data_IF_021170236426
#
_entry.id   IF_021170236426
#
_cell.length_a   1.000
_cell.length_b   1.000
_cell.length_c   1.000
_cell.angle_alpha   90.00
_cell.angle_beta   90.00
_cell.angle_gamma   90.00
#
_symmetry.space_group_name_H-M   'P 1'
#
loop_
_entity.id
_entity.type
_entity.pdbx_description
1 polymer ?
#
# COMPACT_ATOMS: atom_id res chain seq x y z
N UNK A 1 8.41 -20.83 -27.61
CA UNK A 1 7.91 -21.05 -26.00
C UNK A 1 8.40 -19.82 -25.32
N UNK A 2 7.37 -19.25 -25.41
CA UNK A 2 7.91 -17.54 -24.15
C UNK A 2 8.70 -17.02 -23.63
N UNK A 3 9.70 -16.78 -23.26
CA UNK A 3 10.39 -16.24 -22.70
C UNK A 3 10.47 -16.58 -21.16
N UNK A 4 11.24 -17.00 -20.09
CA UNK A 4 10.89 -17.02 -18.88
C UNK A 4 10.41 -15.95 -18.01
N UNK A 5 11.33 -14.80 -18.22
CA UNK A 5 9.95 -13.48 -17.81
C UNK A 5 8.82 -13.26 -18.10
N UNK A 6 8.69 -13.74 -19.08
CA UNK A 6 7.47 -13.06 -19.72
C UNK A 6 6.28 -13.69 -19.36
N UNK A 7 6.57 -15.46 -18.97
CA UNK A 7 5.77 -16.18 -18.33
C UNK A 7 5.87 -16.12 -16.98
N UNK A 8 6.36 -15.52 -16.17
CA UNK A 8 6.19 -14.89 -14.77
C UNK A 8 5.75 -13.40 -14.65
N UNK A 9 5.71 -12.58 -15.68
CA UNK A 9 5.32 -11.78 -15.86
C UNK A 9 3.43 -11.83 -15.76
N UNK A 10 3.40 -12.55 -16.79
CA UNK A 10 1.65 -13.45 -17.41
C UNK A 10 1.19 -13.94 -16.20
N UNK A 11 1.68 -14.90 -15.07
CA UNK A 11 1.39 -15.12 -13.61
C UNK A 11 1.34 -14.35 -13.07
N UNK A 12 1.79 -13.17 -13.00
CA UNK A 12 1.73 -12.02 -11.35
C UNK A 12 0.72 -11.17 -12.26
N UNK A 13 0.58 -10.91 -13.38
CA UNK A 13 -0.42 -10.34 -13.73
C UNK A 13 -1.90 -10.67 -13.31
N UNK A 14 -2.14 -11.76 -13.87
CA UNK A 14 -3.32 -13.17 -13.68
C UNK A 14 -3.63 -13.25 -12.16
N UNK A 15 -2.57 -13.09 -11.40
CA UNK A 15 -2.81 -13.06 -10.09
C UNK A 15 -3.19 -12.59 -9.53
N UNK A 16 -2.19 -10.76 -10.08
CA UNK A 16 -2.68 -9.36 -9.81
C UNK A 16 -4.28 -9.06 -9.70
N UNK A 17 -4.90 -10.18 -11.04
CA UNK A 17 -6.45 -9.52 -11.51
C UNK A 17 -7.42 -10.47 -10.53
N UNK A 18 -7.34 -11.57 -10.41
CA UNK A 18 -7.78 -12.27 -9.81
C UNK A 18 -7.85 -12.15 -8.02
N UNK A 19 -7.15 -11.80 -7.52
CA UNK A 19 -6.62 -11.41 -6.23
C UNK A 19 -8.05 -10.20 -6.21
N UNK A 20 -7.63 -9.39 -7.05
CA UNK A 20 -9.16 -7.84 -6.67
C UNK A 20 -10.29 -8.08 -7.52
N UNK A 21 -10.23 -9.12 -8.42
CA UNK A 21 -11.56 -9.25 -8.98
C UNK A 21 -13.04 -9.89 -7.68
N UNK A 22 -13.06 -8.68 -6.87
CA UNK A 22 -14.49 -8.86 -5.57
C UNK A 22 -15.25 -8.04 -6.14
N UNK A 23 -16.34 -8.72 -6.87
CA UNK A 23 -17.80 -7.82 -6.86
C UNK A 23 -18.47 -7.15 -5.71
N UNK A 24 -18.21 -8.45 -4.67
CA UNK A 24 -18.82 -7.51 -3.15
C UNK A 24 -18.12 -6.80 -2.76
N UNK A 25 -17.10 -6.45 -2.64
CA UNK A 25 -16.12 -4.83 -1.97
C UNK A 25 -16.96 -4.27 -2.16
N UNK A 26 -17.60 -3.41 -3.48
CA UNK A 26 -18.01 -2.56 -2.71
C UNK A 26 -19.07 -2.32 -1.91
N UNK A 27 -20.03 -3.62 -2.12
CA UNK A 27 -21.22 -3.82 -1.41
C UNK A 27 -21.02 -4.68 0.22
N UNK A 28 -19.84 -4.35 0.99
CA UNK A 28 -19.71 -5.09 2.16
C UNK A 28 -20.43 -4.66 3.30
N UNK A 29 -20.21 -3.23 3.18
CA UNK A 29 -21.17 -2.69 4.76
C UNK A 29 -22.92 -3.23 4.46
N UNK A 30 -23.57 -2.68 3.16
CA UNK A 30 -24.61 -3.48 3.05
C UNK A 30 -25.20 -5.06 3.04
N UNK A 31 -24.36 -5.87 2.43
CA UNK A 31 -24.06 -7.17 2.89
C UNK A 31 -23.80 -7.10 4.46
N UNK A 32 -23.19 -6.90 4.98
CA UNK A 32 -22.79 -7.15 6.84
C UNK A 32 -24.40 -6.70 7.08
N UNK A 33 -25.21 -5.27 6.69
CA UNK A 33 -26.49 -5.03 7.40
C UNK A 33 -27.73 -5.59 6.97
N UNK A 34 -27.42 -6.46 5.61
CA UNK A 34 -28.63 -6.95 5.14
C UNK A 34 -29.25 -8.00 5.92
N UNK A 35 -30.53 -8.80 5.30
CA UNK A 35 -31.24 -9.94 6.02
C UNK A 35 -30.26 -11.17 6.52
N UNK A 36 -29.11 -10.95 5.32
CA UNK A 36 -28.37 -12.50 5.59
C UNK A 36 -27.39 -12.37 6.72
N UNK A 37 -26.65 -10.93 6.99
CA UNK A 37 -26.11 -11.18 8.17
C UNK A 37 -26.68 -10.09 9.49
N UNK A 38 -27.45 -9.61 9.12
CA UNK A 38 -28.22 -8.69 10.43
C UNK A 38 -27.29 -7.85 11.16
N UNK A 39 -26.13 -7.45 10.95
CA UNK A 39 -25.20 -6.91 11.81
C UNK A 39 -25.55 -5.45 11.92
N UNK A 40 -25.53 -4.47 12.77
CA UNK A 40 -25.82 -2.85 13.06
C UNK A 40 -24.46 -2.25 12.39
N UNK A 41 -24.64 -1.06 11.61
CA UNK A 41 -23.84 -0.14 11.24
C UNK A 41 -22.94 0.12 11.91
N UNK A 42 -23.56 0.03 13.51
CA UNK A 42 -22.67 0.23 14.41
C UNK A 42 -21.60 -0.72 14.98
N UNK A 43 -22.43 -1.68 14.74
CA UNK A 43 -21.18 -3.30 14.88
C UNK A 43 -20.01 -2.96 13.86
N UNK A 44 -20.55 -2.42 12.89
CA UNK A 44 -19.69 -2.96 11.56
C UNK A 44 -18.58 -1.99 11.51
N UNK A 45 -18.52 -0.92 11.99
CA UNK A 45 -17.99 0.46 11.97
C UNK A 45 -16.30 0.30 13.45
N UNK A 46 -17.03 0.14 14.39
CA UNK A 46 -16.66 -0.06 15.64
C UNK A 46 -15.67 -1.37 16.35
N UNK A 47 -16.38 -2.30 15.72
CA UNK A 47 -15.86 -3.60 15.70
C UNK A 47 -15.56 -4.57 14.77
N UNK A 48 -15.99 -4.61 13.45
CA UNK A 48 -15.60 -5.62 12.74
C UNK A 48 -14.72 -4.77 11.86
N UNK A 49 -14.58 -3.51 11.41
CA UNK A 49 -13.45 -2.50 10.68
C UNK A 49 -12.00 -2.35 10.94
N UNK A 50 -12.07 -2.47 12.37
CA UNK A 50 -10.95 -2.06 13.02
C UNK A 50 -9.45 -2.95 13.12
N UNK A 51 -10.67 -4.39 12.82
CA UNK A 51 -9.66 -5.52 13.05
C UNK A 51 -8.20 -6.02 11.87
N UNK A 52 -9.11 -5.17 10.86
CA UNK A 52 -8.41 -5.23 9.30
C UNK A 52 -7.05 -4.13 8.89
N UNK A 53 -7.72 -3.17 10.24
CA UNK A 53 -6.61 -2.36 10.02
C UNK A 53 -5.26 -2.88 11.25
N UNK A 54 -5.73 -3.28 12.40
CA UNK A 54 -4.84 -3.95 13.43
C UNK A 54 -3.71 -5.09 12.94
N UNK A 55 -4.57 -6.33 11.73
CA UNK A 55 -3.97 -7.22 11.45
C UNK A 55 -2.59 -6.90 10.53
N UNK A 56 -3.32 -5.93 9.69
CA UNK A 56 -2.52 -5.18 8.45
C UNK A 56 -1.56 -4.56 9.16
N UNK A 57 -1.29 -4.05 10.19
CA UNK A 57 0.04 -3.37 10.99
C UNK A 57 0.69 -4.62 11.24
N UNK A 58 -0.02 -5.03 12.42
CA UNK A 58 0.59 -6.45 12.66
C UNK A 58 1.50 -7.53 11.81
N UNK A 59 0.90 -7.57 10.75
CA UNK A 59 1.24 -8.48 10.11
C UNK A 59 2.38 -7.98 8.58
N UNK A 60 2.64 -6.57 8.74
CA UNK A 60 3.50 -6.07 8.08
C UNK A 60 4.65 -5.85 8.63
N UNK A 61 4.82 -5.59 10.30
CA UNK A 61 5.92 -5.84 10.95
C UNK A 61 6.32 -7.35 10.43
N UNK A 62 5.76 -8.44 10.44
CA UNK A 62 6.44 -9.75 10.66
C UNK A 62 6.70 -9.33 9.12
N UNK A 63 6.30 -9.33 8.30
CA UNK A 63 6.39 -9.10 6.50
C UNK A 63 7.74 -8.34 6.12
N UNK A 64 7.88 -7.48 7.08
CA UNK A 64 8.80 -6.69 6.94
C UNK A 64 10.29 -7.10 7.30
N UNK A 65 10.18 -7.70 8.55
CA UNK A 65 11.43 -8.32 8.80
C UNK A 65 11.81 -9.84 8.16
N UNK A 66 10.76 -10.63 7.57
CA UNK A 66 10.98 -11.88 7.31
C UNK A 66 10.97 -12.03 5.78
N UNK A 67 10.18 -10.86 5.38
CA UNK A 67 10.34 -11.30 3.39
C UNK A 67 11.38 -11.17 3.02
N UNK A 68 12.03 -11.12 2.81
CA UNK A 68 13.84 -11.21 2.26
C UNK A 68 14.41 -12.64 2.88
N UNK A 69 13.85 -13.17 3.85
CA UNK A 69 14.37 -14.57 4.76
C UNK A 69 14.17 -15.79 4.01
N UNK A 70 12.83 -15.30 3.83
CA UNK A 70 11.78 -16.60 3.64
C UNK A 70 11.42 -16.92 2.50
N UNK A 71 11.62 -16.64 1.43
CA UNK A 71 11.25 -16.53 0.01
C UNK A 71 10.03 -15.66 -0.16
N UNK A 72 9.82 -14.59 -1.83
CA UNK A 72 8.42 -13.63 -1.49
C UNK A 72 7.41 -14.96 -2.30
N UNK A 73 7.90 -15.87 -2.54
CA UNK A 73 6.55 -16.62 -3.26
C UNK A 73 5.78 -17.36 -2.14
N UNK A 74 6.69 -17.63 -0.59
CA UNK A 74 5.77 -17.72 0.63
C UNK A 74 4.58 -16.68 0.88
N UNK A 75 4.92 -15.82 0.61
CA UNK A 75 4.12 -14.81 1.12
C UNK A 75 3.05 -13.92 0.17
N UNK A 76 3.18 -14.63 -0.96
CA UNK A 76 2.08 -14.22 -1.68
C UNK A 76 1.44 -15.56 -1.76
N UNK A 77 1.53 -16.65 -1.56
CA UNK A 77 0.91 -17.98 -0.91
C UNK A 77 -0.29 -18.30 -0.04
N UNK A 78 0.39 -16.97 0.86
CA UNK A 78 0.12 -16.94 1.94
C UNK A 78 -1.20 -15.71 2.16
N UNK A 79 -0.53 -14.39 1.15
CA UNK A 79 -1.52 -13.55 0.86
C UNK A 79 -2.74 -14.21 -0.12
N UNK A 80 -2.88 -14.98 -0.35
CA UNK A 80 -3.82 -15.32 -1.45
C UNK A 80 -4.43 -16.62 -0.87
N UNK A 81 -4.29 -17.56 0.43
CA UNK A 81 -4.93 -18.08 1.39
C UNK A 81 -5.32 -17.09 2.43
N UNK A 82 -5.16 -16.58 3.16
CA UNK A 82 -5.88 -15.28 3.84
C UNK A 82 -6.77 -15.07 3.22
N UNK A 83 -6.74 -14.44 2.04
CA UNK A 83 -7.94 -13.97 1.02
C UNK A 83 -9.12 -14.95 0.93
N UNK A 84 -8.55 -16.17 0.44
CA UNK A 84 -9.91 -16.89 0.49
C UNK A 84 -10.13 -17.09 1.63
N UNK A 85 -9.68 -17.53 3.11
CA UNK A 85 -10.54 -17.93 4.17
C UNK A 85 -11.33 -16.55 4.47
N UNK A 86 -11.24 -14.68 4.37
CA UNK A 86 -11.90 -14.14 4.65
C UNK A 86 -13.10 -14.62 3.49
N UNK A 87 -12.72 -14.46 2.32
CA UNK A 87 -14.20 -15.04 1.28
C UNK A 87 -14.96 -16.02 1.54
N UNK A 88 -14.37 -17.16 2.43
CA UNK A 88 -15.25 -18.36 2.84
C UNK A 88 -16.03 -18.09 4.11
N UNK A 89 -15.32 -17.36 5.44
CA UNK A 89 -16.05 -16.81 6.37
C UNK A 89 -17.23 -15.74 5.97
N UNK A 90 -16.72 -14.87 5.01
CA UNK A 90 -17.99 -13.76 4.26
C UNK A 90 -18.97 -14.65 3.89
N UNK A 91 -18.72 -15.33 3.19
CA UNK A 91 -19.85 -16.42 1.93
C UNK A 91 -21.00 -17.33 3.37
N UNK A 92 -20.65 -17.98 4.56
CA UNK A 92 -20.68 -19.04 5.16
C UNK A 92 -20.61 -18.84 6.37
N UNK A 93 -20.34 -18.10 7.10
CA UNK A 93 -20.29 -17.90 8.53
C UNK A 93 -21.27 -16.42 9.32
N UNK A 94 -21.66 -16.50 10.36
CA UNK A 94 -22.78 -15.52 10.62
C UNK A 94 -22.11 -15.00 12.18
N UNK A 95 -22.26 -13.63 12.55
CA UNK A 95 -22.16 -13.22 13.99
C UNK A 95 -21.24 -12.56 13.80
N UNK A 96 -20.73 -11.29 14.59
CA UNK A 96 -19.63 -10.13 14.68
C UNK A 96 -18.28 -11.27 14.78
N UNK A 97 -17.94 -11.97 15.73
CA UNK A 97 -16.81 -12.99 15.78
C UNK A 97 -16.24 -13.43 14.67
N UNK A 98 -16.62 -14.01 13.85
CA UNK A 98 -16.54 -14.69 12.81
C UNK A 98 -16.15 -13.41 11.34
N UNK A 99 -16.95 -12.58 11.57
CA UNK A 99 -16.76 -10.96 10.34
C UNK A 99 -15.62 -10.87 11.00
N UNK A 100 -15.00 -10.58 12.57
CA UNK A 100 -13.73 -10.14 13.30
C UNK A 100 -12.61 -11.09 12.48
N UNK A 101 -12.85 -12.49 12.58
CA UNK A 101 -11.67 -12.99 11.86
C UNK A 101 -11.63 -12.88 10.34
N UNK A 102 -12.86 -13.05 9.58
CA UNK A 102 -13.18 -12.05 8.64
C UNK A 102 -11.85 -11.08 8.12
N UNK A 103 -12.31 -10.50 8.76
CA UNK A 103 -11.41 -8.70 8.36
C UNK A 103 -10.06 -8.79 8.79
N UNK A 104 -9.54 -9.52 9.95
CA UNK A 104 -8.55 -10.22 10.38
C UNK A 104 -7.83 -10.79 9.17
N UNK A 105 -8.14 -11.83 8.49
CA UNK A 105 -7.53 -12.16 7.22
C UNK A 105 -7.50 -11.82 5.78
N UNK A 106 -8.45 -10.78 5.97
CA UNK A 106 -8.06 -9.69 4.77
C UNK A 106 -6.97 -8.59 5.00
N UNK A 107 -6.85 -8.83 6.18
CA UNK A 107 -5.91 -7.59 6.56
C UNK A 107 -4.63 -8.01 6.56
N UNK A 108 -4.37 -9.84 6.86
CA UNK A 108 -3.29 -10.45 6.80
C UNK A 108 -2.70 -10.29 5.25
N UNK A 109 -3.76 -9.69 4.28
CA UNK A 109 -3.59 -9.94 2.82
C UNK A 109 -2.93 -8.91 2.06
N UNK A 110 -3.83 -7.76 3.08
CA UNK A 110 -3.22 -6.63 2.54
C UNK A 110 -1.69 -6.44 2.67
N UNK A 111 -1.61 -6.97 3.85
CA UNK A 111 0.08 -6.76 4.52
C UNK A 111 1.13 -7.23 3.73
N UNK A 112 0.67 -8.38 2.80
CA UNK A 112 1.19 -9.16 2.03
C UNK A 112 1.61 -8.52 0.51
N UNK A 113 0.85 -7.24 0.14
CA UNK A 113 0.80 -6.65 -0.96
C UNK A 113 2.23 -5.98 -1.53
N UNK A 114 2.65 -6.03 -0.40
CA UNK A 114 4.35 -4.70 -0.77
C UNK A 114 5.10 -6.06 -1.02
N UNK A 115 5.22 -7.38 -0.58
CA UNK A 115 6.04 -8.27 -1.54
C UNK A 115 5.31 -8.72 -2.60
N UNK A 116 4.49 -8.93 -2.96
CA UNK A 116 3.87 -9.59 -4.56
C UNK A 116 4.62 -8.48 -5.37
N UNK A 117 4.36 -7.05 -4.84
CA UNK A 117 5.10 -5.95 -5.91
C UNK A 117 6.67 -6.46 -5.76
N UNK A 118 7.46 -6.63 -4.96
CA UNK A 118 8.43 -6.69 -4.47
C UNK A 118 8.87 -8.41 -5.59
N UNK A 119 8.19 -9.04 -5.72
CA UNK A 119 8.73 -11.06 -5.98
C UNK A 119 8.57 -10.29 -7.27
N UNK A 120 8.51 -9.37 -8.11
CA UNK A 120 8.77 -9.45 -9.95
C UNK A 120 10.21 -8.85 -10.06
N UNK A 121 10.84 -8.19 -8.99
CA UNK A 121 12.25 -8.05 -9.42
C UNK A 121 13.16 -9.03 -9.25
N UNK A 122 12.56 -10.36 -8.26
CA UNK A 122 13.28 -11.37 -7.91
C UNK A 122 13.34 -12.85 -8.86
N UNK A 123 12.09 -12.44 -10.74
CA UNK A 123 11.59 -13.29 -11.29
C UNK A 123 12.26 -12.76 -12.52
N UNK A 124 12.11 -11.45 -13.00
CA UNK A 124 12.05 -10.46 -13.97
C UNK A 124 13.94 -10.14 -13.99
N UNK A 125 14.67 -10.25 -15.35
CA UNK A 125 15.61 -8.79 -15.16
C UNK A 125 15.60 -7.90 -15.14
N UNK A 126 16.56 -6.87 -14.93
CA UNK A 126 16.23 -5.45 -14.93
C UNK A 126 15.85 -4.95 -16.06
N UNK A 127 16.57 -4.99 -17.22
CA UNK A 127 15.83 -4.65 -18.51
C UNK A 127 14.27 -4.63 -18.27
N UNK A 128 13.47 -5.23 -17.79
CA UNK A 128 11.96 -5.09 -17.83
C UNK A 128 11.66 -4.76 -16.77
N UNK A 129 11.97 -4.44 -15.65
CA UNK A 129 11.37 -4.42 -14.36
C UNK A 129 10.23 -3.37 -14.37
N UNK A 130 10.67 -2.04 -14.77
CA UNK A 130 9.74 -0.58 -15.51
C UNK A 130 8.36 -1.27 -15.80
N UNK A 131 8.60 -2.18 -17.43
CA UNK A 131 7.35 -3.00 -17.97
C UNK A 131 6.54 -3.93 -17.62
N UNK A 132 7.24 -4.90 -16.68
CA UNK A 132 6.24 -5.67 -16.11
C UNK A 132 6.07 -5.18 -14.77
N UNK A 133 6.36 -4.55 -14.01
CA UNK A 133 5.64 -3.44 -12.85
C UNK A 133 4.72 -2.69 -13.00
N UNK A 134 4.70 -2.00 -14.09
CA UNK A 134 3.85 -1.30 -14.90
C UNK A 134 2.42 -2.23 -15.09
N UNK A 135 2.85 -3.55 -15.71
CA UNK A 135 1.59 -4.10 -16.15
C UNK A 135 0.82 -4.83 -15.57
N UNK A 136 1.88 -5.45 -13.88
CA UNK A 136 1.43 -5.95 -12.75
C UNK A 136 0.38 -5.01 -12.05
N UNK A 137 0.45 -3.65 -11.73
CA UNK A 137 -0.21 -2.84 -11.57
C UNK A 137 -1.03 -2.94 -12.24
N UNK A 138 -1.55 -2.39 -13.77
CA UNK A 138 -2.67 -2.27 -14.50
C UNK A 138 -3.35 -3.47 -14.29
N UNK A 139 -2.83 -4.69 -13.95
CA UNK A 139 -3.82 -6.10 -14.11
C UNK A 139 -4.13 -5.82 -12.85
N UNK A 140 -3.76 -5.82 -11.34
CA UNK A 140 -4.82 -5.30 -9.76
C UNK A 140 -5.44 -3.78 -10.49
N UNK A 141 -5.59 -3.04 -11.01
CA UNK A 141 -6.48 -1.82 -11.23
C UNK A 141 -7.56 -2.58 -11.64
N UNK A 142 -7.22 -2.81 -13.09
CA UNK A 142 -8.47 -3.65 -14.10
C UNK A 142 -9.05 -4.64 -12.74
N UNK A 143 -8.40 -5.23 -12.70
CA UNK A 143 -9.25 -6.66 -11.83
C UNK A 143 -10.63 -6.10 -10.91
N UNK A 144 -9.79 -5.12 -10.02
CA UNK A 144 -11.04 -3.94 -9.19
C UNK A 144 -11.58 -3.58 -9.59
N UNK A 145 -11.66 -2.96 -11.13
CA UNK A 145 -12.03 -1.73 -11.34
C UNK A 145 -13.52 -3.03 -12.23
N UNK A 146 -12.68 -4.05 -12.97
CA UNK A 146 -13.87 -4.90 -13.50
C UNK A 146 -15.01 -5.22 -12.40
N UNK A 147 -14.12 -5.61 -11.02
CA UNK A 147 -15.04 -6.38 -9.61
C UNK A 147 -16.30 -4.97 -9.33
N UNK A 148 -15.69 -4.44 -9.21
CA UNK A 148 -16.88 -2.82 -9.41
C UNK A 148 -17.90 -2.89 -10.21
N UNK A 149 -17.46 -2.97 -11.82
CA UNK A 149 -18.75 -2.65 -12.66
C UNK A 149 -19.60 -3.93 -12.80
N UNK A 150 -19.04 -4.95 -12.24
CA UNK A 150 -19.55 -6.48 -12.44
C UNK A 150 -20.80 -6.53 -11.12
N UNK A 151 -19.86 -6.40 -10.02
CA UNK A 151 -21.00 -6.17 -9.01
C UNK A 151 -22.28 -5.13 -9.18
N UNK A 152 -21.45 -3.75 -9.51
CA UNK A 152 -22.66 -2.64 -10.07
C UNK A 152 -23.82 -3.39 -10.82
N UNK A 153 -23.55 -3.66 -11.94
CA UNK A 153 -24.23 -4.06 -12.73
C UNK A 153 -25.51 -5.43 -12.33
N UNK A 154 -24.52 -6.34 -12.03
CA UNK A 154 -25.70 -7.42 -11.05
C UNK A 154 -26.37 -7.06 -10.32
N UNK A 155 -26.17 -5.84 -9.79
CA UNK A 155 -27.24 -5.95 -8.39
C UNK A 155 -28.29 -4.88 -9.66
N UNK A 156 -28.04 -3.79 -10.30
CA UNK A 156 -28.67 -3.02 -10.86
C UNK A 156 -29.84 -3.17 -11.62
N UNK A 157 -29.32 -4.63 -12.28
CA UNK A 157 -30.24 -5.70 -13.23
C UNK A 157 -30.91 -6.22 -12.11
N UNK A 158 -31.12 -6.04 -11.04
CA UNK A 158 -31.69 -7.21 -10.11
C UNK A 158 -31.63 -8.80 -10.54
N UNK A 159 -30.31 -8.91 -11.27
CA UNK A 159 -30.02 -10.61 -11.77
C UNK A 159 -29.51 -11.29 -10.50
N UNK A 160 -28.68 -10.51 -9.46
CA UNK A 160 -28.47 -11.33 -8.74
C UNK A 160 -28.87 -10.69 -6.79
N UNK A 161 -28.50 -11.57 -5.79
CA UNK A 161 -28.09 -10.54 -4.38
C UNK A 161 -26.73 -10.27 -4.33
N UNK A 162 -26.24 -10.14 -3.01
CA UNK A 162 -25.61 -9.61 -2.46
C UNK A 162 -24.50 -11.26 -2.19
N UNK A 163 -25.35 -11.92 -1.40
CA UNK A 163 -24.59 -13.54 -1.50
C UNK A 163 -23.90 -14.36 -2.67
N UNK A 164 -24.72 -13.77 -4.02
CA UNK A 164 -24.09 -14.29 -5.08
C UNK A 164 -23.08 -13.90 -5.28
N UNK A 165 -22.96 -11.89 -5.10
CA UNK A 165 -21.67 -11.58 -5.40
C UNK A 165 -20.01 -11.95 -4.45
N UNK A 166 -20.77 -12.10 -3.37
CA UNK A 166 -19.62 -13.10 -2.46
C UNK A 166 -19.07 -14.45 -3.16
N UNK A 167 -20.25 -14.97 -3.45
CA UNK A 167 -19.76 -16.63 -4.41
C UNK A 167 -18.58 -16.23 -5.25
N UNK A 168 -19.46 -15.28 -6.30
CA UNK A 168 -18.20 -14.79 -7.63
C UNK A 168 -16.83 -14.43 -7.38
N UNK A 169 -16.84 -13.40 -5.95
CA UNK A 169 -15.48 -13.23 -5.32
C UNK A 169 -14.72 -14.43 -4.73
N UNK A 170 -15.58 -15.23 -3.98
CA UNK A 170 -15.22 -16.15 -3.77
C UNK A 170 -14.16 -17.47 -4.65
N UNK A 171 -14.77 -17.51 -6.06
CA UNK A 171 -14.38 -18.41 -6.89
C UNK A 171 -13.44 -17.49 -7.74
N UNK A 172 -13.11 -16.45 -7.78
CA UNK A 172 -12.14 -15.57 -8.12
C UNK A 172 -10.91 -15.84 -7.46
N UNK A 173 -11.33 -15.37 -6.14
CA UNK A 173 -10.16 -15.39 -5.19
C UNK A 173 -9.29 -17.07 -5.06
N UNK A 174 -10.36 -18.15 -5.18
CA UNK A 174 -9.71 -19.40 -5.28
C UNK A 174 -9.07 -19.70 -6.44
N UNK A 175 -9.13 -19.13 -8.06
CA UNK A 175 -8.86 -18.65 -8.82
C UNK A 175 -7.27 -18.31 -8.62
N UNK A 176 -7.18 -17.05 -8.14
CA UNK A 176 -5.67 -16.50 -7.65
C UNK A 176 -4.92 -17.55 -6.78
N UNK A 177 -5.43 -18.31 -5.66
CA UNK A 177 -4.60 -19.20 -5.08
C UNK A 177 -4.00 -20.41 -5.96
N UNK A 178 -4.48 -20.65 -6.52
CA UNK A 178 -4.19 -22.16 -7.57
C UNK A 178 -3.04 -21.05 -8.79
N UNK A 179 -3.27 -20.14 -9.19
CA UNK A 179 -2.33 -19.15 -9.67
C UNK A 179 -0.84 -18.92 -8.47
N UNK A 180 -1.30 -18.68 -7.29
CA UNK A 180 -0.04 -18.09 -6.38
C UNK A 180 0.72 -19.47 -6.40
N UNK A 181 0.18 -20.81 -6.72
CA UNK A 181 0.74 -21.82 -6.67
C UNK A 181 2.29 -22.34 -7.83
N UNK A 182 1.18 -21.96 -8.93
CA UNK A 182 2.33 -22.46 -10.03
C UNK A 182 2.95 -21.27 -10.35
N UNK A 183 2.97 -20.03 -9.77
CA UNK A 183 4.20 -18.87 -9.69
C UNK A 183 5.71 -19.14 -9.78
N UNK A 184 6.73 -19.16 -10.95
CA UNK A 184 7.93 -19.83 -10.66
C UNK A 184 8.62 -19.79 -9.11
N UNK A 185 9.50 -20.02 -8.91
CA UNK A 185 10.52 -20.06 -7.64
C UNK A 185 11.34 -19.02 -7.64
N UNK A 186 12.02 -18.22 -7.48
CA UNK A 186 12.78 -17.13 -7.36
C UNK A 186 14.09 -17.62 -8.11
N UNK A 187 14.49 -17.25 -8.88
CA UNK A 187 15.97 -17.84 -9.84
C UNK A 187 16.94 -17.28 -9.16
N UNK A 188 17.34 -16.03 -8.53
CA UNK A 188 18.03 -15.50 -7.69
C UNK A 188 17.53 -15.06 -6.39
N UNK A 189 18.47 -16.00 -5.44
CA UNK A 189 17.94 -15.09 -3.92
C UNK A 189 18.68 -14.05 -3.85
N UNK A 190 17.76 -12.35 -3.88
CA UNK A 190 18.27 -11.35 -3.41
C UNK A 190 19.66 -10.94 -2.85
N UNK A 191 19.77 -12.11 -1.78
CA UNK A 191 20.92 -12.14 -0.77
C UNK A 191 22.17 -12.08 -1.77
N UNK A 192 22.50 -12.71 -2.69
CA UNK A 192 23.42 -13.20 -3.54
C UNK A 192 24.01 -12.17 -4.50
N UNK A 193 23.17 -11.45 -4.94
CA UNK A 193 23.17 -9.99 -5.88
C UNK A 193 23.76 -9.23 -5.59
N UNK A 194 23.99 -8.51 -4.02
CA UNK A 194 24.78 -7.57 -3.56
C UNK A 194 25.73 -8.15 -2.45
N UNK A 195 26.11 -8.75 -2.46
CA UNK A 195 27.26 -9.09 -2.12
C UNK A 195 28.90 -8.73 -3.16
N UNK A 196 29.15 -7.52 -2.44
CA UNK A 196 30.67 -6.43 -3.27
C UNK A 196 31.65 -7.91 -3.41
N UNK A 197 32.19 -8.17 -4.74
CA UNK A 197 33.21 -9.26 -4.61
C UNK A 197 34.18 -9.20 -3.60
N UNK A 198 33.90 -8.98 -2.52
CA UNK A 198 34.77 -9.95 -1.51
C UNK A 198 34.68 -11.27 -1.32
N UNK A 199 33.99 -12.17 -2.46
CA UNK A 199 33.64 -13.60 -2.27
C UNK A 199 35.34 -14.27 -2.55
N UNK A 200 36.06 -13.63 -3.68
CA UNK A 200 37.50 -13.39 -3.50
C UNK A 200 38.65 -13.91 -2.86
N UNK A 201 38.52 -12.98 -1.46
CA UNK A 201 39.14 -13.55 -0.38
C UNK A 201 38.68 -14.06 0.95
N UNK A 202 37.50 -14.88 0.43
CA UNK A 202 37.00 -15.53 1.70
C UNK A 202 37.63 -17.30 1.46
N UNK A 203 37.50 -17.18 -0.18
CA UNK A 203 37.76 -18.36 -1.15
C UNK A 203 39.07 -18.65 -0.86
N UNK A 204 40.05 -17.35 -1.21
CA UNK A 204 41.40 -18.41 -0.47
C UNK A 204 41.64 -18.51 1.26
N UNK A 205 41.12 -18.11 1.63
CA UNK A 205 41.29 -18.86 3.19
C UNK A 205 40.30 -20.10 3.41
N UNK A 206 39.52 -20.58 2.09
CA UNK A 206 39.02 -22.04 2.67
C UNK A 206 40.10 -22.91 1.89
N UNK A 207 41.23 -22.38 0.69
CA UNK A 207 41.88 -23.73 0.43
C UNK A 207 43.14 -23.44 1.47
N UNK A 208 43.72 -22.55 1.98
CA UNK A 208 44.53 -22.69 3.34
C UNK A 208 43.96 -23.95 4.68
N UNK A 209 43.01 -23.17 4.86
CA UNK A 209 42.04 -24.77 5.72
C UNK A 209 42.15 -26.32 5.14
N UNK A 210 42.44 -26.28 3.91
CA UNK A 210 42.53 -28.00 3.80
C UNK A 210 43.34 -28.70 3.74
N UNK A 211 44.44 -28.15 4.04
CA UNK A 211 45.92 -28.96 4.66
C UNK A 211 45.85 -29.83 5.64
N UNK A 212 45.15 -29.59 6.67
CA UNK A 212 44.92 -30.42 7.52
C UNK A 212 43.82 -31.53 7.84
N UNK A 213 44.70 -32.68 7.76
CA UNK A 213 44.07 -34.48 7.15
C UNK A 213 42.88 -34.39 8.18
N UNK A 214 41.61 -35.19 7.42
CA UNK A 214 40.23 -35.31 7.71
C UNK A 214 39.78 -36.61 8.00
N UNK A 215 40.77 -37.62 8.70
CA UNK A 215 40.76 -39.41 8.96
C UNK A 215 40.35 -39.42 10.08
N UNK A 216 39.25 -39.00 10.87
CA UNK A 216 38.72 -39.64 12.03
C UNK A 216 37.39 -38.50 12.60
N UNK A 217 36.47 -38.72 11.61
CA UNK A 217 34.83 -38.27 12.54
C UNK A 217 34.34 -39.11 11.98
N UNK A 218 33.02 -39.75 12.64
CA UNK A 218 31.94 -40.26 12.50
C UNK A 218 30.91 -39.40 11.68
N UNK A 219 30.49 -40.47 10.30
CA UNK A 219 29.13 -39.40 9.36
C UNK A 219 28.30 -39.17 10.43
N UNK A 220 27.69 -39.26 11.47
CA UNK A 220 26.25 -38.27 12.24
C UNK A 220 26.92 -36.91 12.79
N UNK A 221 28.48 -36.98 12.74
CA UNK A 221 29.09 -35.49 13.39
C UNK A 221 29.13 -34.36 12.06
N UNK A 222 29.24 -35.23 11.35
CA UNK A 222 29.59 -34.04 9.82
C UNK A 222 28.08 -33.25 9.93
N UNK A 223 27.34 -33.94 9.59
CA UNK A 223 26.04 -33.63 9.18
C UNK A 223 25.18 -32.60 9.76
N UNK A 224 25.56 -32.27 11.38
CA UNK A 224 25.52 -31.41 12.70
C UNK A 224 26.13 -30.50 12.55
N UNK A 225 27.83 -30.59 12.41
CA UNK A 225 28.77 -29.23 12.07
C UNK A 225 28.14 -28.37 11.21
N UNK A 226 28.00 -28.95 10.25
CA UNK A 226 28.12 -28.04 8.58
C UNK A 226 26.36 -27.36 8.48
N UNK A 227 25.78 -28.30 9.01
CA UNK A 227 24.19 -26.87 9.46
C UNK A 227 24.25 -26.20 10.37
N UNK A 228 25.48 -26.23 11.75
CA UNK A 228 25.74 -25.36 12.41
C UNK A 228 26.25 -24.36 11.73
N UNK A 229 27.64 -24.59 10.92
CA UNK A 229 28.59 -23.52 10.53
C UNK A 229 27.00 -23.03 9.42
N UNK A 230 26.64 -23.36 8.81
CA UNK A 230 25.49 -23.06 7.54
C UNK A 230 24.47 -21.90 8.05
N UNK A 231 23.83 -22.46 9.53
CA UNK A 231 23.04 -21.31 10.19
C UNK A 231 24.28 -20.27 10.77
N UNK A 232 25.25 -20.33 11.47
CA UNK A 232 25.67 -19.09 11.67
C UNK A 232 26.36 -18.53 11.11
N UNK A 233 26.59 -18.95 9.75
CA UNK A 233 26.93 -18.14 8.69
C UNK A 233 25.88 -17.31 8.04
N UNK A 234 24.54 -18.15 7.74
CA UNK A 234 23.33 -17.39 7.48
C UNK A 234 23.00 -16.13 8.80
N UNK A 235 23.22 -15.85 10.08
CA UNK A 235 22.63 -15.56 11.11
C UNK A 235 23.42 -14.19 10.69
N UNK A 236 24.97 -14.25 11.05
CA UNK A 236 25.47 -12.89 10.38
C UNK A 236 25.67 -12.39 9.36
N UNK A 237 25.03 -12.96 8.41
CA UNK A 237 25.34 -12.71 7.12
C UNK A 237 23.82 -11.53 7.20
N UNK A 238 22.83 -12.00 7.62
CA UNK A 238 21.85 -11.50 8.04
C UNK A 238 22.42 -10.40 8.99
N UNK A 239 22.51 -10.39 10.24
CA UNK A 239 22.80 -9.69 10.77
C UNK A 239 23.89 -8.18 10.25
N UNK A 240 24.90 -8.48 9.13
CA UNK A 240 25.81 -7.48 8.16
C UNK A 240 24.81 -6.88 7.46
N UNK A 241 23.75 -7.56 6.78
CA UNK A 241 22.56 -6.64 6.06
C UNK A 241 22.24 -5.90 6.48
N UNK A 242 21.56 -6.23 7.50
CA UNK A 242 20.99 -5.34 8.22
C UNK A 242 20.85 -4.56 9.05
N UNK A 243 22.59 -4.02 9.21
CA UNK A 243 23.20 -3.12 9.91
C UNK A 243 23.20 -2.14 8.85
N UNK A 244 23.87 -2.80 7.76
CA UNK A 244 24.13 -2.10 6.36
C UNK A 244 22.98 -1.15 6.01
N UNK A 245 22.18 -2.31 5.82
CA UNK A 245 20.73 -1.45 5.56
C UNK A 245 19.91 -0.65 6.41
N UNK A 246 20.29 -0.59 7.91
CA UNK A 246 19.97 0.24 8.61
C UNK A 246 20.92 1.62 8.64
N UNK A 247 22.01 1.56 8.08
CA UNK A 247 22.84 2.40 8.41
C UNK A 247 22.51 3.51 6.85
N UNK A 248 22.32 2.79 5.79
CA UNK A 248 21.83 3.09 4.89
C UNK A 248 20.49 4.42 4.95
N UNK A 249 19.77 3.47 5.80
CA UNK A 249 18.59 4.19 5.87
C UNK A 249 18.12 5.72 6.59
N UNK A 250 19.47 5.16 7.66
CA UNK A 250 19.99 6.75 8.90
C UNK A 250 20.56 7.43 7.90
N UNK A 251 21.15 7.61 6.97
CA UNK A 251 22.05 8.58 5.78
C UNK A 251 20.91 8.74 4.89
N UNK A 252 20.02 8.04 4.58
CA UNK A 252 19.22 8.68 3.43
C UNK A 252 18.28 9.64 4.14
N UNK A 253 17.92 9.30 5.37
CA UNK A 253 16.58 10.56 6.22
C UNK A 253 17.57 11.64 6.79
N UNK A 254 18.84 11.62 6.50
CA UNK A 254 19.70 12.93 7.03
C UNK A 254 19.40 14.33 5.39
N UNK A 255 19.06 13.61 4.68
CA UNK A 255 18.49 14.36 3.61
C UNK A 255 17.06 14.86 3.96
N UNK A 256 16.68 16.27 4.32
CA UNK A 256 15.85 17.25 5.00
C UNK A 256 15.01 16.92 3.29
N UNK A 257 14.81 16.78 2.25
CA UNK A 257 13.82 17.02 1.42
C UNK A 257 13.03 15.51 1.12
N UNK A 258 14.36 14.32 1.17
CA UNK A 258 13.73 12.86 1.37
C UNK A 258 13.06 12.95 2.50
N UNK A 259 13.07 13.06 3.90
CA UNK A 259 12.28 13.41 5.45
C UNK A 259 11.05 13.79 4.88
N UNK A 260 11.00 15.40 4.36
CA UNK A 260 9.36 15.73 4.21
C UNK A 260 8.76 15.44 3.47
N UNK A 261 8.86 15.20 2.52
CA UNK A 261 8.18 14.28 1.15
C UNK A 261 7.82 12.61 1.93
N UNK A 262 8.45 12.29 2.56
CA UNK A 262 8.27 10.90 3.34
C UNK A 262 7.30 10.90 4.14
N UNK A 263 7.66 11.79 5.36
CA UNK A 263 6.41 12.60 6.37
C UNK A 263 5.15 12.77 5.87
N UNK A 264 4.95 13.37 4.19
CA UNK A 264 3.83 13.61 3.70
C UNK A 264 3.31 12.88 3.17
N UNK A 265 4.38 12.00 2.58
CA UNK A 265 3.57 10.37 2.21
C UNK A 265 2.69 9.88 3.07
N UNK A 266 3.36 9.14 4.14
CA UNK A 266 3.24 8.45 5.49
C UNK A 266 1.57 9.22 5.87
N UNK A 267 1.71 10.73 6.05
CA UNK A 267 0.51 11.43 6.59
C UNK A 267 -0.55 11.24 5.64
N UNK A 268 -0.34 11.60 4.16
CA UNK A 268 -1.84 11.69 3.25
C UNK A 268 -1.79 9.63 3.04
N UNK A 269 -0.94 9.02 3.09
CA UNK A 269 -1.84 7.79 3.23
C UNK A 269 -2.59 6.91 4.00
N UNK A 270 -2.03 7.32 5.34
CA UNK A 270 -2.98 7.38 6.60
C UNK A 270 -3.95 7.74 6.27
N UNK A 271 -4.46 9.41 6.51
CA UNK A 271 -5.85 9.62 6.22
C UNK A 271 -6.86 9.08 5.04
N UNK A 272 -5.75 8.81 3.84
CA UNK A 272 -6.46 8.75 2.67
C UNK A 272 -7.67 7.13 2.64
N UNK A 273 -6.06 5.97 3.51
CA UNK A 273 -6.55 4.66 4.08
C UNK A 273 -7.99 4.71 4.86
N UNK A 274 -7.90 5.86 6.00
CA UNK A 274 -9.19 5.71 6.91
C UNK A 274 -10.28 6.36 5.98
N UNK A 275 -10.37 7.26 5.10
CA UNK A 275 -11.43 7.34 3.76
C UNK A 275 -12.08 6.30 3.61
N UNK A 276 -11.01 5.70 2.76
CA UNK A 276 -11.49 4.31 1.49
C UNK A 276 -12.12 2.87 2.59
N UNK A 277 -11.56 3.12 3.84
CA UNK A 277 -11.99 1.81 4.88
C UNK A 277 -13.54 2.21 5.73
N UNK A 278 -14.04 3.07 5.39
CA UNK A 278 -15.30 3.95 6.23
C UNK A 278 -15.83 4.44 5.21
N UNK A 279 -15.83 5.05 4.01
CA UNK A 279 -16.50 5.19 2.95
C UNK A 279 -17.97 4.69 3.09
N UNK A 280 -18.29 3.30 3.02
CA UNK A 280 -19.59 2.85 2.93
C UNK A 280 -20.28 3.28 4.00
N UNK A 281 -19.37 3.01 5.14
CA UNK A 281 -20.23 3.12 6.22
C UNK A 281 -21.03 5.06 6.20
N UNK A 282 -20.22 6.01 5.99
CA UNK A 282 -20.81 7.16 5.45
C UNK A 282 -21.52 6.95 4.71
N UNK A 283 -21.53 6.52 3.46
CA UNK A 283 -22.89 6.46 2.75
C UNK A 283 -23.93 6.05 3.04
N UNK A 284 -23.68 4.23 3.85
CA UNK A 284 -25.23 4.10 4.26
C UNK A 284 -25.78 4.64 5.69
N UNK A 285 -25.24 5.72 6.12
CA UNK A 285 -25.28 6.81 6.81
C UNK A 285 -26.08 8.22 6.60
N UNK A 286 -25.96 8.31 5.16
CA UNK A 286 -26.53 9.15 4.37
C UNK A 286 -28.04 9.04 3.53
N UNK A 287 -27.69 8.12 2.87
CA UNK A 287 -29.02 6.86 2.40
C UNK A 287 -29.03 5.94 2.73
N UNK A 288 -30.34 5.59 3.49
CA UNK A 288 -31.00 3.99 3.57
C UNK A 288 -31.72 3.63 2.66
N UNK A 289 -31.70 4.45 1.01
CA UNK A 289 -32.22 3.71 0.02
C UNK A 289 -31.69 2.55 -0.63
N UNK A 290 -32.21 1.40 -1.45
CA UNK A 290 -32.30 0.10 -1.71
C UNK A 290 -31.50 -0.04 -2.65
N UNK A 291 -31.14 1.04 -3.33
CA UNK A 291 -30.46 1.40 -4.76
C UNK A 291 -29.13 1.96 -4.79
N UNK A 292 -28.33 0.95 -4.51
CA UNK A 292 -26.56 1.91 -4.00
C UNK A 292 -26.13 1.91 -5.26
N UNK A 293 -25.30 2.70 -5.67
CA UNK A 293 -24.16 3.18 -6.88
C UNK A 293 -22.96 2.58 -6.62
N UNK A 294 -22.85 2.23 -5.14
CA UNK A 294 -21.40 2.23 -4.39
C UNK A 294 -20.14 1.68 -5.84
N UNK A 295 -20.73 0.24 -6.57
CA UNK A 295 -19.37 -0.17 -7.47
C UNK A 295 -19.25 1.23 -8.02
N UNK A 296 -20.07 1.74 -9.03
CA UNK A 296 -19.93 2.76 -10.23
C UNK A 296 -18.89 3.52 -9.55
N UNK A 297 -19.27 3.75 -8.37
CA UNK A 297 -18.38 5.82 -7.48
C UNK A 297 -16.77 4.63 -7.82
N UNK A 298 -16.38 3.33 -7.18
CA UNK A 298 -15.27 3.40 -6.71
C UNK A 298 -14.68 2.67 -8.31
N UNK A 299 -15.28 2.46 -8.95
CA UNK A 299 -15.29 1.72 -10.63
C UNK A 299 -14.60 3.36 -11.29
N UNK A 300 -15.43 4.37 -11.03
CA UNK A 300 -14.84 5.82 -12.22
C UNK A 300 -14.07 6.63 -11.38
N UNK A 301 -13.80 6.43 -9.84
CA UNK A 301 -12.55 7.08 -9.13
C UNK A 301 -10.95 6.13 -9.36
N UNK A 302 -10.99 4.83 -9.69
CA UNK A 302 -10.24 3.93 -10.21
C UNK A 302 -10.08 4.12 -11.38
N UNK A 303 -10.98 4.57 -12.30
CA UNK A 303 -10.32 4.61 -14.02
C UNK A 303 -9.91 6.19 -14.38
N UNK A 304 -10.56 7.40 -13.53
CA UNK A 304 -9.78 8.93 -13.56
C UNK A 304 -8.85 8.40 -13.01
N UNK A 305 -8.54 8.00 -11.41
CA UNK A 305 -7.16 8.09 -10.69
C UNK A 305 -5.70 7.67 -11.79
N UNK A 306 -6.30 6.50 -12.12
CA UNK A 306 -5.84 5.60 -14.00
C UNK A 306 -5.40 6.57 -14.73
N UNK A 307 -6.12 7.41 -15.54
CA UNK A 307 -6.20 8.76 -16.89
C UNK A 307 -5.26 9.57 -15.62
N UNK A 308 -5.30 10.57 -14.86
CA UNK A 308 -4.45 11.33 -14.12
C UNK A 308 -3.46 11.16 -14.20
N UNK A 309 -2.87 9.33 -13.58
CA UNK A 309 -1.37 8.95 -13.77
C UNK A 309 -0.68 9.29 -15.39
N UNK A 310 -1.71 8.64 -16.42
CA UNK A 310 -1.38 8.71 -17.43
C UNK A 310 -0.87 10.48 -17.85
N UNK A 311 -2.04 10.84 -17.65
CA UNK A 311 -1.46 12.44 -18.01
C UNK A 311 -0.21 13.19 -17.68
N UNK A 312 0.06 12.77 -16.36
CA UNK A 312 0.79 13.37 -15.31
C UNK A 312 2.42 12.61 -15.80
N UNK A 313 2.60 12.00 -16.93
CA UNK A 313 3.64 11.89 -17.26
C UNK A 313 3.92 12.77 -18.49
N UNK A 314 3.14 13.32 -18.71
CA UNK A 314 3.80 14.17 -19.98
C UNK A 314 4.16 15.74 -19.16
N UNK A 315 3.78 16.07 -18.00
CA UNK A 315 4.21 16.99 -17.22
C UNK A 315 6.02 17.00 -17.07
N UNK A 316 6.38 18.01 -17.39
CA UNK A 316 7.86 18.44 -17.36
C UNK A 316 8.37 18.01 -16.31
N UNK A 317 9.27 17.43 -15.65
CA UNK A 317 10.47 17.32 -14.47
C UNK A 317 10.87 18.61 -14.05
N UNK A 318 11.58 19.33 -14.88
CA UNK A 318 11.52 21.18 -14.08
C UNK A 318 10.04 21.65 -13.87
N UNK A 319 9.24 21.37 -13.94
CA UNK A 319 7.97 22.48 -13.73
C UNK A 319 7.61 22.01 -12.38
N UNK A 320 7.74 20.39 -12.13
CA UNK A 320 7.69 19.47 -11.03
C UNK A 320 8.54 20.10 -9.66
N UNK A 321 9.43 20.65 -9.93
CA UNK A 321 10.52 21.31 -8.72
C UNK A 321 9.98 22.44 -8.35
N UNK A 322 9.84 23.00 -8.96
CA UNK A 322 8.93 24.60 -8.35
C UNK A 322 7.04 24.27 -7.65
N UNK A 323 6.51 23.86 -8.69
CA UNK A 323 5.48 23.94 -8.14
C UNK A 323 5.02 22.78 -7.44
N UNK A 324 5.67 21.61 -7.38
CA UNK A 324 5.27 20.04 -6.43
C UNK A 324 4.88 20.87 -4.93
N UNK A 325 5.50 21.25 -4.04
CA UNK A 325 5.09 22.01 -3.08
C UNK A 325 3.31 22.46 -3.26
N UNK A 326 3.31 23.59 -3.79
CA UNK A 326 2.11 24.52 -3.90
C UNK A 326 0.77 23.64 -4.55
N UNK A 327 1.47 22.72 -5.73
CA UNK A 327 0.19 21.92 -5.69
C UNK A 327 -0.12 20.67 -4.55
N UNK A 328 0.87 20.19 -3.81
CA UNK A 328 0.65 19.52 -2.72
C UNK A 328 -0.18 20.01 -1.48
N UNK A 329 0.30 21.24 -1.39
CA UNK A 329 -0.84 22.18 -0.69
C UNK A 329 -2.10 22.18 -0.47
N UNK A 330 -2.24 22.53 -2.12
CA UNK A 330 -3.46 23.34 -2.62
C UNK A 330 -4.45 22.46 -2.77
N UNK A 331 -3.72 21.11 -3.23
CA UNK A 331 -4.92 19.41 -3.45
C UNK A 331 -4.81 19.36 -2.21
N UNK A 332 -4.25 18.94 -0.96
CA UNK A 332 -4.55 18.56 0.18
C UNK A 332 -5.40 19.67 1.42
N UNK A 333 -5.75 20.78 0.59
CA UNK A 333 -6.71 21.56 1.15
C UNK A 333 -8.30 21.56 -0.12
N UNK A 334 -8.30 21.56 -0.96
CA UNK A 334 -9.05 20.99 -1.87
C UNK A 334 -9.62 19.31 -1.04
N UNK A 335 -8.64 18.19 -0.51
CA UNK A 335 -9.58 17.06 -0.15
C UNK A 335 -9.87 17.58 1.37
N UNK A 336 -9.42 18.16 1.81
CA UNK A 336 -10.20 18.52 3.55
C UNK A 336 -11.74 19.36 2.79
N UNK A 337 -11.74 20.06 1.71
CA UNK A 337 -13.09 20.66 1.38
C UNK A 337 -13.80 19.40 0.94
N UNK A 338 -13.39 18.91 0.08
CA UNK A 338 -14.57 17.23 -0.17
C UNK A 338 -15.06 16.96 0.68
N UNK A 339 -13.93 16.46 1.90
CA UNK A 339 -14.20 15.68 2.99
C UNK A 339 -15.37 16.38 3.99
N UNK A 340 -15.40 17.48 4.17
CA UNK A 340 -15.89 18.66 4.68
C UNK A 340 -17.29 18.38 4.31
N UNK A 341 -17.69 18.54 2.80
CA UNK A 341 -18.88 18.46 2.14
C UNK A 341 -19.48 16.84 2.24
N UNK A 342 -19.02 16.08 2.08
CA UNK A 342 -19.05 15.05 2.39
C UNK A 342 -19.85 14.40 3.63
N UNK A 343 -18.73 14.94 4.85
CA UNK A 343 -19.75 15.10 6.11
C UNK A 343 -20.94 15.94 6.65
N UNK A 344 -20.70 16.48 5.89
CA UNK A 344 -22.38 17.76 6.10
C UNK A 344 -23.72 17.36 5.05
N UNK A 345 -23.43 16.68 4.16
CA UNK A 345 -24.79 16.57 2.87
C UNK A 345 -25.21 15.32 3.78
N UNK A 346 -26.65 15.75 2.78
CA UNK A 346 -27.90 14.68 3.07
C UNK A 346 -28.20 13.88 1.91
N UNK A 347 -27.04 14.75 0.51
CA UNK A 347 -27.34 14.24 -1.13
C UNK A 347 -26.12 13.08 -0.95
N UNK A 348 -26.67 11.91 -1.31
CA UNK A 348 -25.68 10.65 -1.20
C UNK A 348 -24.72 11.02 -2.91
N UNK A 349 -25.82 12.02 -3.93
CA UNK A 349 -24.90 11.80 -5.09
C UNK A 349 -23.76 12.99 -5.08
N UNK A 350 -24.06 14.00 -3.69
CA UNK A 350 -22.81 15.09 -3.35
C UNK A 350 -21.42 13.96 -2.87
N UNK A 351 -21.86 13.57 -2.23
CA UNK A 351 -20.97 12.63 -1.76
C UNK A 351 -20.40 11.80 -2.59
N UNK A 352 -21.14 11.07 -3.42
CA UNK A 352 -20.22 10.07 -4.42
C UNK A 352 -19.29 11.11 -5.56
N UNK A 353 -19.78 12.04 -6.11
CA UNK A 353 -18.81 13.32 -6.70
C UNK A 353 -17.93 13.55 -5.84
N UNK A 354 -17.68 14.21 -4.87
CA UNK A 354 -17.02 14.30 -3.67
C UNK A 354 -15.82 13.06 -3.16
N UNK A 355 -16.14 11.80 -3.05
CA UNK A 355 -15.25 10.81 -3.32
C UNK A 355 -14.78 10.52 -4.26
N UNK A 356 -15.16 10.59 -5.70
CA UNK A 356 -14.08 10.30 -6.40
C UNK A 356 -13.25 11.26 -6.97
N UNK A 357 -13.79 12.74 -6.53
CA UNK A 357 -12.43 13.45 -6.74
C UNK A 357 -11.69 13.58 -5.56
N UNK A 358 -11.61 13.50 -4.47
CA UNK A 358 -10.96 12.72 -3.23
C UNK A 358 -10.13 12.21 -3.84
N UNK A 359 -10.46 10.81 -4.32
CA UNK A 359 -9.62 10.00 -4.83
C UNK A 359 -8.77 10.14 -6.01
N UNK A 360 -9.36 10.49 -7.01
CA UNK A 360 -8.57 11.07 -8.11
C UNK A 360 -7.23 11.78 -7.81
N UNK A 361 -7.61 13.14 -6.67
CA UNK A 361 -6.76 14.21 -6.38
C UNK A 361 -5.66 13.32 -5.89
N UNK A 362 -5.90 12.53 -4.70
CA UNK A 362 -5.02 11.67 -3.41
C UNK A 362 -3.81 11.00 -4.80
N UNK A 363 -4.23 9.76 -5.41
CA UNK A 363 -3.57 9.19 -6.60
C UNK A 363 -2.58 10.24 -7.19
N UNK A 364 -3.03 11.10 -7.74
CA UNK A 364 -2.16 12.21 -8.50
C UNK A 364 -1.18 12.99 -7.24
N UNK A 365 -1.66 13.26 -6.00
CA UNK A 365 -0.45 13.28 -5.00
C UNK A 365 0.20 12.31 -4.84
N UNK A 366 -0.02 11.17 -4.29
CA UNK A 366 0.80 10.48 -4.26
C UNK A 366 1.83 9.79 -5.43
N UNK A 367 1.44 9.57 -6.34
CA UNK A 367 2.28 9.87 -7.11
C UNK A 367 3.49 10.60 -7.84
N UNK A 368 3.28 12.64 -7.43
CA UNK A 368 4.23 13.38 -7.56
C UNK A 368 4.72 13.05 -5.95
N UNK A 369 4.52 12.45 -4.99
CA UNK A 369 5.77 12.50 -3.78
C UNK A 369 6.69 11.05 -3.83
N UNK A 370 5.99 9.85 -4.33
CA UNK A 370 6.31 8.64 -4.67
C UNK A 370 7.66 8.94 -5.31
N UNK A 371 7.72 9.55 -6.82
CA UNK A 371 8.60 10.22 -7.63
C UNK A 371 9.27 11.46 -6.85
N UNK A 372 9.02 12.65 -5.71
CA UNK A 372 10.08 13.08 -5.02
C UNK A 372 11.09 12.13 -4.23
N UNK A 373 10.47 11.61 -3.51
CA UNK A 373 11.03 10.45 -2.75
C UNK A 373 12.04 9.85 -3.90
N UNK A 374 11.72 9.47 -4.86
CA UNK A 374 12.56 8.44 -5.48
C UNK A 374 13.72 9.22 -5.85
N UNK A 375 13.64 10.49 -6.72
CA UNK A 375 14.41 11.07 -7.58
C UNK A 375 15.72 11.78 -5.87
N UNK A 376 15.23 11.39 -4.72
CA UNK A 376 16.10 12.10 -3.65
C UNK A 376 16.86 10.76 -2.84
N UNK A 377 16.42 9.57 -3.45
CA UNK A 377 17.41 8.19 -2.75
C UNK A 377 18.00 7.95 -3.44
N UNK A 378 19.28 7.37 -3.15
CA UNK A 378 20.37 7.04 -4.05
C UNK A 378 20.07 5.67 -3.99
N UNK A 379 20.15 5.26 -5.21
CA UNK A 379 19.59 3.80 -5.93
C UNK A 379 19.84 2.42 -5.17
N UNK A 380 20.13 2.33 -3.97
CA UNK A 380 20.23 0.76 -3.14
C UNK A 380 19.19 0.61 -2.57
N UNK A 381 18.49 1.89 -1.99
CA UNK A 381 17.67 1.62 -1.25
C UNK A 381 16.07 2.42 -1.19
N UNK A 382 15.71 2.34 -2.53
CA UNK A 382 13.82 2.49 -2.68
C UNK A 382 13.31 1.53 -1.98
N UNK A 383 13.32 0.35 -1.73
CA UNK A 383 12.51 -0.34 -1.27
C UNK A 383 12.20 -0.34 0.38
N UNK A 384 13.58 0.06 0.55
CA UNK A 384 13.39 0.02 2.43
C UNK A 384 12.55 1.76 2.81
N UNK A 385 12.93 2.37 1.81
CA UNK A 385 12.12 3.94 2.35
C UNK A 385 10.64 3.81 2.27
N UNK A 386 10.39 3.06 1.21
CA UNK A 386 9.21 3.08 0.93
C UNK A 386 8.34 2.00 1.89
N UNK A 387 9.22 0.81 1.91
CA UNK A 387 8.46 0.10 2.71
C UNK A 387 8.35 0.61 4.62
N UNK A 388 9.46 1.65 4.91
CA UNK A 388 9.17 2.24 5.62
C UNK A 388 8.14 3.38 5.94
N UNK A 389 7.95 4.11 5.00
CA UNK A 389 7.01 4.98 4.62
C UNK A 389 5.35 4.40 5.14
N UNK A 390 5.22 3.26 4.17
CA UNK A 390 4.13 2.50 4.32
C UNK A 390 3.83 2.04 6.15
N UNK A 391 5.32 1.42 6.25
CA UNK A 391 4.55 1.46 7.72
C UNK A 391 4.30 2.03 8.83
N UNK A 392 5.28 3.16 8.87
CA UNK A 392 4.42 4.78 9.92
C UNK A 392 3.48 4.92 9.16
N UNK A 393 2.71 4.68 7.71
CA UNK A 393 1.74 5.01 7.80
C UNK A 393 0.33 4.20 8.25
N UNK A 394 0.34 2.54 8.20
CA UNK A 394 -0.22 2.11 8.56
C UNK A 394 -0.35 2.00 10.36
N UNK A 395 1.49 2.47 11.24
CA UNK A 395 1.08 2.63 12.54
C UNK A 395 0.12 4.05 12.87
N UNK A 396 0.23 5.17 12.08
CA UNK A 396 -0.68 6.27 12.07
C UNK A 396 -2.27 5.75 12.33
N UNK A 397 -2.57 5.37 11.09
CA UNK A 397 -3.57 4.49 10.84
C UNK A 397 -4.53 3.77 11.90
N UNK A 398 -3.77 2.78 12.34
CA UNK A 398 -3.61 2.14 13.88
C UNK A 398 -4.35 2.99 14.88
N UNK A 399 -3.24 3.62 15.04
CA UNK A 399 -3.65 4.57 16.01
C UNK A 399 -4.62 5.92 15.82
N UNK A 400 -4.27 6.36 14.78
CA UNK A 400 -6.26 6.85 14.45
C UNK A 400 -7.44 5.87 14.74
N UNK A 401 -7.32 5.14 13.90
CA UNK A 401 -8.54 3.84 14.20
C UNK A 401 -8.71 3.41 15.82
N UNK A 402 -8.04 3.34 16.46
CA UNK A 402 -7.88 3.16 17.97
C UNK A 402 -8.86 4.81 18.66
N UNK A 403 -7.79 5.66 18.20
CA UNK A 403 -8.78 6.94 18.87
C UNK A 403 -9.99 7.49 18.32
N UNK A 404 -10.26 6.94 17.32
CA UNK A 404 -11.24 7.92 16.30
C UNK A 404 -12.23 6.82 16.80
N UNK A 405 -12.12 5.48 15.79
CA UNK A 405 -12.99 4.90 15.73
C UNK A 405 -13.90 3.56 16.63
N UNK A 406 -12.26 2.98 17.58
CA UNK A 406 -12.95 1.94 18.13
C UNK A 406 -13.57 2.05 19.48
N UNK A 407 -14.09 1.29 20.52
CA UNK A 407 -15.08 1.56 21.22
C UNK A 407 -14.47 2.03 22.78
N UNK A 408 -13.22 2.05 22.59
CA UNK A 408 -12.11 2.05 23.84
C UNK A 408 -12.17 3.06 23.61
N UNK A 409 -11.67 3.86 22.09
CA UNK A 409 -11.49 5.30 22.16
C UNK A 409 -12.86 6.37 22.26
N UNK A 410 -12.88 6.88 21.54
CA UNK A 410 -13.63 8.02 21.29
C UNK A 410 -15.48 7.54 21.26
N UNK A 411 -15.17 6.86 20.38
CA UNK A 411 -16.55 5.54 19.61
C UNK A 411 -17.19 7.15 18.80
N UNK A 412 -16.67 7.29 17.72
CA UNK A 412 -16.92 8.91 17.24
C UNK A 412 -18.25 8.04 15.71
N UNK A 413 -19.55 9.22 16.03
CA UNK A 413 -19.91 8.77 14.69
C UNK A 413 -19.48 9.49 13.62
N UNK A 414 -20.02 8.76 12.21
CA UNK A 414 -19.29 8.91 10.93
C UNK A 414 -18.94 9.87 10.66
N UNK A 415 -20.00 10.78 10.46
CA UNK A 415 -19.87 11.94 10.52
C UNK A 415 -19.04 13.20 10.71
N UNK A 416 -19.04 12.78 12.24
CA UNK A 416 -17.81 13.49 12.90
C UNK A 416 -16.32 12.61 12.56
N UNK A 417 -16.27 11.36 12.21
CA UNK A 417 -15.07 11.51 12.05
C UNK A 417 -14.67 11.98 10.49
N UNK A 418 -15.53 11.71 9.33
CA UNK A 418 -15.15 12.89 8.38
C UNK A 418 -14.73 14.01 8.64
N UNK A 419 -15.24 14.86 9.44
CA UNK A 419 -15.12 16.09 9.88
C UNK A 419 -13.34 16.16 10.54
N UNK A 420 -13.28 15.49 11.28
CA UNK A 420 -11.77 15.22 11.85
C UNK A 420 -11.13 14.71 10.74
N UNK A 421 -11.22 13.67 9.32
CA UNK A 421 -10.69 13.58 8.64
C UNK A 421 -10.27 14.83 7.36
N UNK A 422 -11.28 15.92 7.35
CA UNK A 422 -11.51 16.69 6.60
C UNK A 422 -10.37 17.82 7.58
N UNK A 423 -10.73 18.40 8.66
CA UNK A 423 -9.18 18.88 10.10
C UNK A 423 -8.03 18.48 9.53
N UNK A 424 -7.85 17.06 9.66
CA UNK A 424 -6.37 16.48 9.34
C UNK A 424 -5.68 16.75 8.03
N UNK A 425 -6.66 16.78 7.01
CA UNK A 425 -6.09 17.35 5.61
C UNK A 425 -6.10 18.42 5.42
N UNK A 426 -6.36 19.23 6.04
CA UNK A 426 -6.58 20.79 5.91
C UNK A 426 -5.39 21.67 6.72
N UNK A 427 -4.88 20.18 8.21
CA UNK A 427 -3.48 20.91 8.96
C UNK A 427 -2.51 20.51 8.17
N UNK A 428 -3.07 19.18 7.18
CA UNK A 428 -1.18 19.17 6.64
C UNK A 428 -1.34 19.82 5.16
N UNK A 429 -1.95 20.27 4.17
CA UNK A 429 -2.21 20.94 3.48
C UNK A 429 -1.34 22.55 3.93
N UNK A 430 -1.93 23.19 5.48
CA UNK A 430 -1.54 24.52 5.52
C UNK A 430 -0.23 24.29 5.85
N UNK A 431 0.09 23.35 6.70
CA UNK A 431 1.73 22.80 7.33
C UNK A 431 2.44 22.73 5.64
N UNK A 432 2.05 22.38 4.66
CA UNK A 432 3.03 22.30 3.68
C UNK A 432 3.34 23.60 2.44
N UNK A 433 2.07 24.22 3.30
CA UNK A 433 1.66 25.59 2.50
C UNK A 433 3.41 26.81 3.18
N UNK A 434 2.87 26.51 4.62
CA UNK A 434 4.01 27.32 5.01
C UNK A 434 5.15 27.47 4.42
N UNK A 435 5.88 26.63 4.01
CA UNK A 435 7.30 26.41 2.80
C UNK A 435 7.25 26.74 1.67
N UNK A 436 6.51 27.21 1.11
CA UNK A 436 6.90 27.85 -0.26
C UNK A 436 6.30 29.50 0.16
N UNK A 437 5.35 29.24 0.81
CA UNK A 437 5.38 30.76 1.43
C UNK A 437 6.40 31.72 1.84
N UNK A 438 7.06 30.92 3.17
CA UNK A 438 8.25 31.46 3.32
C UNK A 438 9.62 31.76 2.24
N UNK A 439 9.55 30.25 1.77
CA UNK A 439 10.72 31.29 0.71
C UNK A 439 10.44 31.79 -0.61
N UNK A 440 9.13 31.90 -0.52
CA UNK A 440 8.81 33.48 -1.42
C UNK A 440 9.04 34.85 -0.66
N UNK A 441 8.19 35.00 0.48
CA UNK A 441 8.93 36.04 1.33
C UNK A 441 10.33 36.60 1.50
N UNK A 442 11.08 35.51 1.61
CA UNK A 442 12.20 35.36 1.60
C UNK A 442 13.00 35.90 0.35
N UNK A 443 12.36 35.52 -0.76
CA UNK A 443 13.01 36.27 -2.08
C UNK A 443 12.38 37.20 -2.03
N UNK A 444 11.76 38.16 -2.14
CA UNK A 444 11.22 39.13 -1.91
C UNK A 444 11.76 40.39 -1.15
N UNK A 445 12.31 40.12 -0.05
CA UNK A 445 13.19 40.30 1.02
C UNK A 445 14.39 40.32 0.21
N UNK A 446 15.17 39.27 -0.14
CA UNK A 446 16.59 39.45 -0.93
C UNK A 446 16.31 40.60 -2.22
N UNK A 447 14.88 40.54 -2.96
CA UNK A 447 15.28 41.95 -4.04
C UNK A 447 14.97 42.78 -3.76
N UNK A 448 14.01 43.38 -2.78
CA UNK A 448 13.90 44.80 -2.00
C UNK A 448 15.63 45.21 -1.25
N UNK A 449 16.23 44.38 -0.58
CA UNK A 449 17.55 44.65 -0.30
C UNK A 449 18.91 44.99 -1.28
N UNK A 450 18.63 44.08 -2.57
CA UNK A 450 19.22 44.15 -3.49
C UNK A 450 19.02 45.49 -4.36
N UNK A 451 18.10 45.80 -4.11
CA UNK A 451 17.30 47.01 -4.95
C UNK A 451 18.03 48.53 -3.97
N UNK A 452 17.65 48.34 -2.75
CA UNK A 452 18.44 50.02 -1.91
C UNK A 452 19.36 49.73 -1.88
N UNK A 453 20.13 48.60 -2.36
CA UNK A 453 22.03 48.51 -2.23
C UNK A 453 21.75 49.20 -3.76
N UNK A 454 21.47 48.83 -4.63
CA UNK A 454 21.90 49.41 -5.73
C UNK A 454 21.56 50.78 -5.84
N UNK A 455 20.63 51.33 -5.14
CA UNK A 455 20.01 52.85 -4.80
C UNK A 455 21.26 53.52 -4.20
N UNK A 456 21.69 52.83 -3.16
CA UNK A 456 22.89 53.29 -2.57
C UNK A 456 24.20 53.32 -3.22
N UNK A 457 24.33 52.76 -4.15
CA UNK A 457 25.41 53.09 -5.09
C UNK A 457 25.91 53.76 -5.99
N UNK A 458 24.09 54.49 -6.26
CA UNK A 458 24.10 55.71 -7.43
C UNK A 458 24.05 56.75 -6.93
N UNK A 459 23.53 56.81 -5.78
CA UNK A 459 23.85 58.68 -5.12
C UNK A 459 25.45 58.49 -4.66
#
# INVERSE_FOLDING_TARGET
MLPLWAKAAILTCLFGFFKELKPIAPFLTPFLNSTYKRIDIKDINDRIYPMRTYSDLSFLIVVFLFADLLRYKIFIVLESLARLTAAILLCFENGIFMMQVMQAADGIGDANEIVYYSYIYTVVDDIYFQKVTSYTRAAVLFGRGAGCILGQTLLSTKATNFLVLGYISLSSVSFAVIISLTLPNPLKNIFVRKLPNHSESFVSCQETEKQNDPSNIEPNQQDNFNNKKDFSYVYNVCKLKMSTMFQEFIKSFQNKELCIWSIWWALSECGSSHVENYIMNLWAVISSDKEVYNGAVLATGTLLGGLVIILFQFLQNAQLKYLGEVLISGVSILMAAFLFIMANTTVIWVAYICHILFRTFHVLILTISSFRVAVNVETSGYGLIFAFNTLVAKALESLLTFIIVDKKGLDLNQRTQYIIYASYFGIIGIAFLSRPCIRFFRRIGLRISENETRTLLYE
#
